data_IF_370443686520
#
_entry.id   IF_370443686520
#
_cell.length_a   1.000
_cell.length_b   1.000
_cell.length_c   1.000
_cell.angle_alpha   90.00
_cell.angle_beta   90.00
_cell.angle_gamma   90.00
#
_symmetry.space_group_name_H-M   'P 1'
#
loop_
_entity.id
_entity.type
_entity.pdbx_description
1 polymer ?
#
# COMPACT_ATOMS: atom_id res chain seq x y z
N UNK A 1 46.85 -12.09 -60.32
CA UNK A 1 45.57 -11.71 -59.64
C UNK A 1 45.39 -12.39 -58.57
N UNK A 2 45.82 -11.72 -57.36
CA UNK A 2 45.76 -11.48 -56.08
C UNK A 2 44.44 -11.43 -55.64
N UNK A 3 43.33 -12.11 -55.74
CA UNK A 3 42.29 -11.63 -54.58
C UNK A 3 42.29 -11.50 -53.71
N UNK A 4 42.66 -10.20 -53.22
CA UNK A 4 42.12 -9.17 -51.98
C UNK A 4 41.31 -9.20 -51.28
N UNK A 5 40.76 -10.68 -50.90
CA UNK A 5 39.73 -10.97 -49.82
C UNK A 5 39.83 -9.95 -48.81
N UNK A 6 39.12 -8.95 -48.76
CA UNK A 6 39.01 -7.54 -47.63
C UNK A 6 38.05 -8.66 -46.97
N UNK A 7 37.97 -9.80 -46.05
CA UNK A 7 37.45 -9.90 -45.33
C UNK A 7 37.05 -8.60 -43.90
N UNK A 8 36.23 -7.56 -44.92
CA UNK A 8 35.47 -6.82 -44.00
C UNK A 8 34.78 -7.66 -43.16
N UNK A 9 35.63 -7.83 -41.71
CA UNK A 9 35.25 -8.37 -40.53
C UNK A 9 34.41 -6.99 -39.99
N UNK A 10 33.43 -7.44 -40.51
CA UNK A 10 32.42 -6.37 -39.84
C UNK A 10 31.59 -6.99 -38.86
N UNK A 11 32.76 -5.87 -37.82
CA UNK A 11 32.78 -6.44 -36.07
C UNK A 11 31.40 -5.53 -36.18
N UNK A 12 30.39 -6.53 -36.01
CA UNK A 12 28.99 -5.71 -35.26
C UNK A 12 29.30 -6.29 -33.88
N UNK A 13 29.70 -4.99 -34.03
CA UNK A 13 29.78 -5.01 -32.27
C UNK A 13 28.43 -4.56 -31.50
N UNK A 14 27.99 -6.23 -32.04
CA UNK A 14 26.83 -6.34 -30.92
C UNK A 14 26.85 -5.45 -29.96
N UNK A 15 26.88 -4.16 -29.64
CA UNK A 15 26.60 -3.50 -28.26
C UNK A 15 25.76 -4.59 -27.78
N UNK A 16 26.09 -5.31 -26.73
CA UNK A 16 25.15 -6.01 -25.99
C UNK A 16 25.74 -4.45 -24.95
N UNK A 17 24.22 -4.02 -25.13
CA UNK A 17 23.66 -3.18 -23.85
C UNK A 17 23.57 -4.30 -22.77
N UNK A 18 24.99 -4.68 -21.95
CA UNK A 18 24.60 -4.75 -20.57
C UNK A 18 24.00 -3.82 -20.25
N UNK A 19 22.17 -4.63 -19.76
CA UNK A 19 20.95 -4.12 -18.62
C UNK A 19 21.80 -4.00 -17.66
N UNK A 20 22.93 -2.80 -17.61
CA UNK A 20 23.25 -2.68 -16.17
C UNK A 20 21.84 -2.32 -15.37
N UNK A 21 21.64 -3.28 -14.54
CA UNK A 21 20.32 -3.87 -13.90
C UNK A 21 21.41 -2.99 -12.58
N UNK A 22 21.02 -1.34 -12.56
CA UNK A 22 21.32 -0.92 -11.15
C UNK A 22 20.13 -0.99 -10.51
N UNK A 23 21.01 -1.58 -9.11
CA UNK A 23 19.72 -2.32 -8.08
C UNK A 23 19.72 -0.97 -7.47
N UNK A 24 18.37 -0.25 -7.40
CA UNK A 24 18.12 1.20 -6.46
C UNK A 24 17.80 0.70 -5.22
N UNK A 25 18.93 1.56 -4.51
CA UNK A 25 19.10 1.57 -3.22
C UNK A 25 17.89 2.84 -2.19
N UNK A 26 17.81 3.64 -3.28
CA UNK A 26 16.81 4.99 -2.59
C UNK A 26 16.44 5.67 -3.42
N UNK A 27 14.91 5.55 -3.33
CA UNK A 27 14.13 6.60 -4.17
C UNK A 27 12.44 6.99 -3.96
N UNK A 28 12.38 7.53 -4.96
CA UNK A 28 10.50 7.82 -4.05
C UNK A 28 9.92 6.90 -5.68
N UNK A 29 8.27 6.17 -4.91
CA UNK A 29 7.56 5.65 -5.58
C UNK A 29 5.84 6.71 -5.47
N UNK A 30 5.66 6.77 -6.30
CA UNK A 30 4.02 7.17 -6.24
C UNK A 30 3.45 5.96 -6.64
N UNK A 31 2.65 6.09 -5.49
CA UNK A 31 1.19 5.05 -5.13
C UNK A 31 -0.13 5.69 -5.73
N UNK A 32 -0.62 4.47 -6.47
CA UNK A 32 -2.17 5.00 -6.73
C UNK A 32 -3.39 4.02 -5.63
N UNK A 33 -4.18 4.47 -4.66
CA UNK A 33 -4.97 3.18 -4.08
C UNK A 33 -6.48 3.83 -4.73
N UNK A 34 -6.19 2.58 -5.39
CA UNK A 34 -8.06 2.95 -5.66
C UNK A 34 -8.91 1.74 -5.13
N UNK A 35 -10.10 2.67 -4.19
CA UNK A 35 -11.56 1.78 -3.61
C UNK A 35 -12.46 1.58 -4.59
N UNK A 36 -13.25 0.63 -4.36
CA UNK A 36 -14.71 0.53 -5.31
C UNK A 36 -15.56 0.66 -4.04
N UNK A 37 -16.03 1.77 -4.01
CA UNK A 37 -17.13 2.51 -3.41
C UNK A 37 -18.21 2.00 -3.44
N UNK A 38 -18.95 1.21 -4.63
CA UNK A 38 -20.21 0.91 -4.55
C UNK A 38 -19.88 -0.14 -3.70
N UNK A 39 -18.63 -1.17 -3.42
CA UNK A 39 -18.79 -3.01 -3.19
C UNK A 39 -18.66 -2.08 -1.43
N UNK A 40 -17.63 -1.17 -1.31
CA UNK A 40 -17.60 -1.00 0.33
C UNK A 40 -18.67 -0.75 1.14
N UNK A 41 -19.43 0.65 0.15
CA UNK A 41 -20.43 1.02 0.97
C UNK A 41 -22.24 0.20 0.73
N UNK A 42 -22.03 -0.58 -0.30
CA UNK A 42 -22.93 -2.01 0.20
C UNK A 42 -22.97 -2.71 1.81
N UNK A 43 -21.44 -3.48 1.54
CA UNK A 43 -20.79 -4.20 2.58
C UNK A 43 -21.09 -3.47 4.04
N UNK A 44 -20.87 -2.57 3.72
CA UNK A 44 -20.95 -1.63 4.93
C UNK A 44 -22.53 -1.16 5.60
N UNK A 45 -23.39 -0.72 4.63
CA UNK A 45 -25.36 -1.02 4.78
C UNK A 45 -25.47 -2.38 5.10
N UNK A 46 -25.03 -3.02 4.23
CA UNK A 46 -25.37 -4.95 4.73
C UNK A 46 -25.47 -5.13 6.44
N UNK A 47 -23.85 -4.32 6.86
CA UNK A 47 -23.77 -5.05 8.23
C UNK A 47 -23.91 -4.38 9.35
N UNK A 48 -24.34 -3.45 9.03
CA UNK A 48 -24.69 -1.69 9.69
C UNK A 48 -26.37 -1.64 9.84
N UNK A 49 -26.73 -1.27 8.83
CA UNK A 49 -27.81 -0.68 8.85
C UNK A 49 -29.31 -1.31 9.18
N UNK A 50 -29.57 -2.91 9.34
CA UNK A 50 -30.58 -3.51 9.75
C UNK A 50 -31.51 -3.80 8.79
N UNK A 51 -31.33 -3.03 7.40
CA UNK A 51 -32.07 -2.80 6.36
C UNK A 51 -32.77 -3.87 5.58
N UNK A 52 -34.32 -4.29 5.00
CA UNK A 52 -34.29 -5.59 4.72
C UNK A 52 -33.10 -5.59 3.16
N UNK A 53 -33.25 -6.45 2.34
CA UNK A 53 -32.62 -6.19 1.21
C UNK A 53 -32.97 -5.73 0.15
N UNK A 54 -34.17 -5.72 0.05
CA UNK A 54 -34.65 -4.65 -0.96
C UNK A 54 -34.63 -3.24 -0.64
N UNK A 55 -34.48 -2.66 0.20
CA UNK A 55 -34.03 -1.29 0.81
C UNK A 55 -33.03 -1.47 0.57
N UNK A 56 -31.96 -2.13 1.07
CA UNK A 56 -30.61 -2.34 0.59
C UNK A 56 -30.24 -1.99 -0.63
N UNK A 57 -30.82 -2.35 -1.48
CA UNK A 57 -30.99 -2.69 -3.47
C UNK A 57 -30.99 -1.30 -3.75
N UNK A 58 -32.53 -0.86 -3.35
CA UNK A 58 -33.09 0.61 -3.69
C UNK A 58 -31.94 2.05 -3.50
N UNK A 59 -31.79 1.41 -2.17
CA UNK A 59 -30.73 2.62 -1.76
C UNK A 59 -29.29 2.28 -2.90
N UNK A 60 -28.95 1.50 -2.74
CA UNK A 60 -27.84 1.01 -3.76
C UNK A 60 -27.65 1.63 -5.53
N UNK A 61 -28.57 1.39 -5.70
CA UNK A 61 -29.49 1.93 -6.94
C UNK A 61 -29.26 3.12 -6.88
N UNK A 62 -29.84 4.11 -5.88
CA UNK A 62 -29.68 5.92 -5.91
C UNK A 62 -28.40 5.93 -5.44
N UNK A 63 -27.60 5.18 -4.97
CA UNK A 63 -26.45 5.74 -4.68
C UNK A 63 -25.37 5.84 -5.80
N UNK A 64 -25.39 4.72 -6.95
CA UNK A 64 -24.47 4.35 -7.85
C UNK A 64 -25.41 5.22 -9.24
N UNK A 65 -26.35 5.92 -8.92
CA UNK A 65 -26.99 6.86 -9.86
C UNK A 65 -25.95 8.50 -9.53
N UNK A 66 -25.74 8.47 -8.40
CA UNK A 66 -25.10 9.90 -7.70
C UNK A 66 -23.38 9.99 -7.60
N UNK A 67 -22.79 8.61 -7.49
CA UNK A 67 -21.73 8.46 -7.49
C UNK A 67 -20.59 7.55 -7.98
N UNK A 68 -19.07 8.56 -8.11
CA UNK A 68 -18.43 7.20 -9.30
C UNK A 68 -18.27 6.38 -8.31
N UNK A 69 -17.51 5.20 -9.11
CA UNK A 69 -17.43 4.20 -8.58
C UNK A 69 -16.54 3.80 -8.10
N UNK A 70 -15.46 4.28 -8.19
CA UNK A 70 -14.11 4.66 -7.61
C UNK A 70 -13.48 5.85 -6.87
N UNK A 71 -13.38 5.89 -5.70
CA UNK A 71 -12.23 6.27 -5.72
C UNK A 71 -10.40 6.30 -5.25
N UNK A 72 -10.44 7.23 -5.70
CA UNK A 72 -8.60 7.02 -6.38
C UNK A 72 -8.09 8.41 -5.17
N UNK A 73 -6.73 7.98 -4.61
CA UNK A 73 -5.61 8.51 -4.12
C UNK A 73 -4.24 8.80 -4.26
N UNK A 74 -3.74 9.53 -4.16
CA UNK A 74 -1.87 9.12 -4.45
C UNK A 74 -1.61 9.06 -3.24
N UNK A 75 -0.41 8.58 -2.79
CA UNK A 75 0.56 8.17 -2.11
C UNK A 75 2.12 8.13 -2.12
N UNK A 76 3.02 8.86 -1.55
CA UNK A 76 4.07 8.99 -2.05
C UNK A 76 5.00 7.67 -0.90
N UNK A 77 6.08 7.02 -1.16
CA UNK A 77 6.52 6.08 -0.74
C UNK A 77 8.12 6.65 -0.74
N UNK A 78 9.18 7.62 0.03
CA UNK A 78 10.50 7.48 -0.39
C UNK A 78 10.89 6.43 0.63
N UNK A 79 12.21 6.33 0.05
CA UNK A 79 12.80 5.10 0.99
C UNK A 79 14.67 5.03 0.63
N UNK A 80 15.37 4.45 1.67
CA UNK A 80 17.03 4.73 1.57
C UNK A 80 16.77 3.06 1.64
N UNK A 81 18.22 2.34 1.90
CA UNK A 81 18.55 1.47 2.38
C UNK A 81 18.04 0.45 3.88
N UNK A 82 17.49 2.13 4.80
CA UNK A 82 17.43 0.94 5.85
C UNK A 82 16.16 1.93 6.18
N UNK A 83 15.17 2.37 5.62
CA UNK A 83 14.06 3.24 6.23
C UNK A 83 12.96 3.31 5.08
N UNK A 84 11.88 3.33 5.25
CA UNK A 84 11.08 3.57 4.17
C UNK A 84 9.92 5.05 5.00
N UNK A 85 9.32 5.68 4.35
CA UNK A 85 8.78 6.78 4.82
C UNK A 85 7.09 7.00 3.54
N UNK A 86 5.99 5.93 3.94
CA UNK A 86 4.65 5.91 3.17
C UNK A 86 4.04 7.18 3.94
N UNK A 87 3.23 8.12 2.68
CA UNK A 87 2.18 8.95 3.25
C UNK A 87 1.77 9.46 2.09
N UNK A 88 0.52 10.27 2.46
CA UNK A 88 -0.74 10.67 1.32
C UNK A 88 0.32 12.05 0.55
N UNK A 89 0.17 12.03 -0.68
CA UNK A 89 1.17 12.62 -1.86
C UNK A 89 0.57 14.23 -1.27
N UNK A 90 -1.20 14.12 -1.05
CA UNK A 90 -1.46 15.72 -0.70
C UNK A 90 -1.46 16.05 0.93
N UNK A 91 -1.22 16.62 1.69
CA UNK A 91 -1.13 16.46 3.05
C UNK A 91 -2.81 16.93 3.68
N UNK A 92 -3.61 17.70 2.80
CA UNK A 92 -4.99 17.82 2.64
C UNK A 92 -5.81 16.58 2.42
N UNK A 93 -5.41 15.63 1.99
CA UNK A 93 -6.51 14.21 1.74
C UNK A 93 -7.64 14.08 2.46
N UNK A 94 -8.55 14.03 1.50
CA UNK A 94 -10.10 14.17 2.44
C UNK A 94 -10.58 13.24 1.60
N UNK A 95 -11.82 12.18 2.44
CA UNK A 95 -12.36 11.53 1.58
C UNK A 95 -13.31 11.78 0.84
N UNK A 96 -14.42 11.23 0.34
CA UNK A 96 -15.10 12.01 -0.76
C UNK A 96 -16.78 12.72 0.14
N UNK A 97 -17.02 12.84 0.06
CA UNK A 97 -18.61 13.49 0.91
C UNK A 97 -19.61 12.41 0.50
N UNK A 98 -19.52 11.97 -0.47
CA UNK A 98 -20.37 10.41 -0.86
C UNK A 98 -19.97 9.08 -0.05
N UNK A 99 -18.78 9.15 0.36
CA UNK A 99 -18.17 7.68 1.27
C UNK A 99 -17.27 7.94 2.45
N UNK A 100 -17.71 8.07 3.30
CA UNK A 100 -16.57 7.99 4.59
C UNK A 100 -16.24 6.45 4.69
N UNK A 101 -14.72 6.58 5.43
CA UNK A 101 -13.81 6.02 5.50
C UNK A 101 -12.99 6.30 6.76
N UNK A 102 -14.07 5.73 7.72
CA UNK A 102 -13.37 6.41 9.34
C UNK A 102 -12.35 5.79 9.57
N UNK A 103 -11.40 5.26 9.00
CA UNK A 103 -9.71 4.55 9.16
C UNK A 103 -8.90 4.67 8.21
N UNK A 104 -7.73 4.43 8.34
CA UNK A 104 -6.52 3.98 7.03
C UNK A 104 -6.86 5.15 5.94
N UNK A 105 -7.31 6.07 5.71
CA UNK A 105 -7.03 6.82 4.30
C UNK A 105 -6.19 7.92 4.28
N UNK A 106 -5.77 7.87 5.55
CA UNK A 106 -4.43 9.02 5.24
C UNK A 106 -3.14 8.69 6.07
N UNK A 107 -3.17 7.50 6.65
CA UNK A 107 -2.04 6.73 6.81
C UNK A 107 -0.17 7.47 6.38
N UNK A 108 0.24 7.99 7.81
CA UNK A 108 1.90 7.81 7.52
C UNK A 108 2.23 6.97 8.10
N UNK A 109 3.15 6.31 7.55
CA UNK A 109 4.04 4.89 8.37
C UNK A 109 5.30 4.95 7.72
N UNK A 110 6.33 4.73 9.00
CA UNK A 110 7.52 5.33 8.69
C UNK A 110 8.36 4.22 9.23
N UNK A 111 9.04 3.32 8.61
CA UNK A 111 9.62 2.05 8.86
C UNK A 111 11.49 1.94 8.93
N UNK A 112 11.49 1.51 10.15
CA UNK A 112 13.22 1.11 9.74
C UNK A 112 13.60 -0.15 9.93
N UNK A 113 14.01 -0.50 9.01
CA UNK A 113 13.55 -2.10 8.63
C UNK A 113 15.36 -2.54 8.96
N UNK A 114 16.21 -2.12 10.18
CA UNK A 114 17.02 -2.56 10.62
C UNK A 114 16.65 -3.05 11.86
N UNK A 115 15.83 -2.27 12.96
CA UNK A 115 15.68 -2.17 13.93
C UNK A 115 14.29 -3.18 14.14
N UNK A 116 13.33 -2.94 12.92
CA UNK A 116 11.85 -3.84 12.48
C UNK A 116 11.22 -2.87 13.31
N UNK A 117 11.36 -1.47 13.70
CA UNK A 117 10.54 -0.66 14.25
C UNK A 117 9.49 -0.21 13.12
N UNK A 118 8.21 0.47 13.60
CA UNK A 118 7.19 1.09 12.89
C UNK A 118 6.58 2.42 13.13
N UNK A 119 6.68 3.35 12.63
CA UNK A 119 5.92 4.24 13.33
C UNK A 119 4.88 4.67 12.65
N UNK A 120 3.47 4.69 13.02
CA UNK A 120 2.47 4.90 12.50
C UNK A 120 1.88 6.33 12.75
N UNK A 121 1.82 6.87 11.89
CA UNK A 121 0.19 8.26 12.27
C UNK A 121 -0.98 7.70 12.18
N UNK A 122 -1.81 7.40 12.49
CA UNK A 122 -3.20 7.12 11.64
C UNK A 122 -4.82 8.00 12.35
N UNK A 123 -5.36 8.19 11.05
CA UNK A 123 -6.72 8.44 11.86
C UNK A 123 -7.85 7.54 11.69
N UNK A 124 -8.72 7.96 13.27
CA UNK A 124 -9.86 7.41 12.86
C UNK A 124 -11.28 8.59 13.89
N UNK A 125 -11.97 7.98 13.29
CA UNK A 125 -13.24 8.73 13.93
C UNK A 125 -12.89 10.36 14.55
N UNK A 126 -12.11 11.31 13.20
CA UNK A 126 -11.42 12.62 13.46
C UNK A 126 -10.77 12.41 14.53
N UNK A 127 -10.33 10.99 15.58
CA UNK A 127 -8.96 11.29 16.23
C UNK A 127 -7.70 10.67 15.56
N UNK A 128 -6.50 11.67 15.58
CA UNK A 128 -5.35 10.96 15.50
C UNK A 128 -4.98 10.30 15.87
N UNK A 129 -4.10 9.14 15.91
CA UNK A 129 -3.10 8.62 16.97
C UNK A 129 -1.58 7.92 16.58
N UNK A 130 -0.81 8.32 17.08
CA UNK A 130 0.84 8.01 17.02
C UNK A 130 0.84 6.41 17.42
N UNK A 131 1.41 5.56 16.76
CA UNK A 131 1.36 4.17 17.05
C UNK A 131 2.85 4.27 16.82
N UNK A 132 3.40 3.25 17.57
CA UNK A 132 5.20 2.40 17.36
C UNK A 132 5.02 1.23 17.98
N UNK A 133 5.28 0.37 16.88
CA UNK A 133 5.61 -0.98 17.40
C UNK A 133 6.25 -1.75 16.53
N UNK A 134 6.73 -2.32 16.93
CA UNK A 134 7.57 -3.97 15.78
C UNK A 134 6.78 -3.82 14.41
N UNK A 135 7.36 -3.55 13.64
CA UNK A 135 6.86 -4.09 12.04
C UNK A 135 5.94 -5.39 11.65
N UNK A 136 5.27 -5.21 11.28
CA UNK A 136 4.35 -6.61 10.69
C UNK A 136 5.13 -7.87 10.52
N UNK A 137 5.01 -9.02 10.82
CA UNK A 137 5.48 -10.44 10.48
C UNK A 137 4.43 -10.79 9.41
N UNK A 138 4.63 -10.40 7.91
CA UNK A 138 3.57 -11.55 6.95
C UNK A 138 4.93 -12.53 6.31
N UNK A 139 3.71 -13.85 6.64
CA UNK A 139 3.88 -14.76 5.80
C UNK A 139 3.96 -15.04 4.35
N UNK A 140 4.53 -14.62 3.48
CA UNK A 140 4.34 -14.94 1.99
C UNK A 140 4.57 -15.82 1.72
N UNK A 141 3.53 -16.44 0.69
CA UNK A 141 3.56 -17.42 -0.20
C UNK A 141 3.96 -17.06 -1.70
N UNK A 142 5.25 -17.02 -2.22
CA UNK A 142 5.92 -16.63 -3.43
C UNK A 142 5.01 -17.76 -4.57
N UNK A 143 4.81 -17.15 -5.65
CA UNK A 143 4.25 -17.57 -6.74
C UNK A 143 5.67 -17.35 -8.01
N UNK A 144 5.15 -17.89 -9.29
CA UNK A 144 5.61 -17.76 -10.34
C UNK A 144 5.04 -16.88 -11.23
N UNK A 145 4.04 -16.36 -10.81
CA UNK A 145 3.33 -14.93 -11.91
C UNK A 145 4.05 -13.64 -11.79
N UNK A 146 4.95 -13.49 -12.58
CA UNK A 146 5.38 -12.06 -13.37
C UNK A 146 4.35 -11.07 -13.80
N UNK A 147 4.71 -9.55 -13.46
CA UNK A 147 3.88 -8.32 -14.08
C UNK A 147 4.64 -7.70 -13.85
N UNK A 148 4.57 -6.84 -15.05
CA UNK A 148 5.10 -5.34 -15.09
C UNK A 148 4.40 -4.30 -14.63
N UNK A 149 5.04 -3.54 -13.38
CA UNK A 149 4.33 -2.62 -12.58
C UNK A 149 5.63 -1.45 -13.10
N UNK A 150 5.06 -0.19 -13.05
CA UNK A 150 6.31 1.00 -13.46
C UNK A 150 7.16 1.06 -13.47
N UNK A 151 7.46 -0.25 -15.11
CA UNK A 151 8.62 -0.19 -15.41
C UNK A 151 9.88 -1.47 -15.01
N UNK A 152 9.27 -1.70 -13.68
CA UNK A 152 9.28 -3.08 -13.15
C UNK A 152 8.67 -4.42 -12.88
N UNK A 153 10.22 -5.18 -13.48
CA UNK A 153 9.17 -6.87 -13.57
C UNK A 153 8.92 -7.23 -11.62
N UNK A 154 7.63 -7.55 -11.79
CA UNK A 154 7.54 -7.89 -10.20
C UNK A 154 6.85 -9.30 -10.18
N UNK A 155 7.31 -9.70 -9.49
CA UNK A 155 6.85 -11.52 -9.10
C UNK A 155 5.51 -10.88 -7.78
N UNK A 156 4.96 -12.00 -8.04
CA UNK A 156 3.66 -12.20 -7.41
C UNK A 156 3.70 -12.61 -6.22
N UNK A 157 3.43 -12.35 -4.92
CA UNK A 157 3.54 -13.13 -3.50
C UNK A 157 1.89 -12.72 -3.05
N UNK A 158 1.21 -14.08 -2.14
CA UNK A 158 0.09 -14.10 -1.96
C UNK A 158 0.44 -14.26 0.52
N UNK A 159 -0.63 -13.92 0.76
CA UNK A 159 -0.64 -13.71 1.98
C UNK A 159 -1.83 -13.90 2.64
N UNK A 160 -2.27 -14.44 4.18
CA UNK A 160 -3.17 -13.75 5.09
C UNK A 160 -3.04 -13.35 6.07
N UNK A 161 -3.41 -12.42 6.32
CA UNK A 161 -3.11 -10.82 7.55
C UNK A 161 -4.18 -11.31 8.58
N UNK A 162 -4.55 -10.73 9.72
CA UNK A 162 -5.48 -10.71 10.47
C UNK A 162 -6.36 -11.94 10.89
N UNK A 163 -5.99 -13.34 10.25
CA UNK A 163 -6.39 -14.08 9.95
C UNK A 163 -7.48 -14.81 9.30
N UNK A 164 -7.84 -13.64 8.28
CA UNK A 164 -8.84 -13.80 7.24
C UNK A 164 -8.79 -13.27 5.93
N UNK A 165 -7.92 -11.99 6.01
CA UNK A 165 -7.74 -11.08 4.62
C UNK A 165 -6.77 -11.66 4.01
N UNK A 166 -7.22 -12.20 2.97
CA UNK A 166 -6.48 -12.29 1.66
C UNK A 166 -5.29 -11.36 1.10
N UNK A 167 -4.56 -11.00 0.62
CA UNK A 167 -4.04 -10.09 0.34
C UNK A 167 -3.02 -10.82 -0.56
N UNK A 168 -2.76 -10.16 -1.52
CA UNK A 168 -2.01 -10.36 -2.94
C UNK A 168 -0.89 -8.70 -3.07
N UNK A 169 0.30 -9.31 -3.12
CA UNK A 169 1.55 -8.51 -3.57
C UNK A 169 2.65 -8.82 -4.44
N UNK A 170 2.66 -7.99 -5.43
CA UNK A 170 3.63 -7.87 -6.95
C UNK A 170 5.35 -7.09 -5.78
N UNK A 171 6.25 -7.49 -6.09
CA UNK A 171 7.95 -7.01 -5.85
C UNK A 171 8.69 -6.70 -6.66
N UNK A 172 9.24 -6.19 -6.78
CA UNK A 172 10.40 -5.66 -7.46
C UNK A 172 11.57 -6.31 -6.86
N UNK A 173 12.84 -7.24 -7.21
CA UNK A 173 13.66 -7.62 -7.05
C UNK A 173 14.90 -6.86 -7.06
N UNK A 174 14.65 -6.06 -8.31
CA UNK A 174 15.60 -4.87 -8.64
C UNK A 174 15.96 -3.66 -7.68
N UNK A 175 14.26 -3.44 -6.80
CA UNK A 175 14.60 -2.46 -5.91
C UNK A 175 15.07 -3.74 -4.49
N UNK A 176 16.24 -3.05 -4.08
CA UNK A 176 16.53 -3.93 -2.78
C UNK A 176 16.31 -3.41 -1.64
N UNK A 177 15.55 -2.38 -1.26
CA UNK A 177 14.81 -2.06 0.22
C UNK A 177 13.50 -2.71 0.25
N UNK A 178 13.54 -3.84 1.16
CA UNK A 178 12.59 -4.48 1.57
C UNK A 178 10.65 -4.34 2.32
N UNK A 179 10.60 -2.91 1.55
CA UNK A 179 9.59 -2.17 2.08
C UNK A 179 7.95 -2.36 1.02
N UNK A 180 7.35 -1.58 1.33
CA UNK A 180 5.81 -1.09 0.53
C UNK A 180 5.01 -0.52 1.16
N UNK A 181 4.12 -0.01 0.53
CA UNK A 181 3.30 0.82 0.70
C UNK A 181 2.26 0.29 2.21
N UNK A 182 1.84 1.48 3.17
CA UNK A 182 0.65 1.11 4.37
C UNK A 182 2.09 -0.03 4.86
N UNK A 183 1.29 -0.72 5.60
CA UNK A 183 2.54 -1.82 6.31
C UNK A 183 2.89 -3.31 5.83
N UNK A 184 3.29 -3.08 4.16
CA UNK A 184 3.46 -4.38 3.75
C UNK A 184 4.52 -4.64 3.66
N UNK A 185 5.28 -5.61 3.70
CA UNK A 185 6.59 -5.56 4.07
C UNK A 185 7.20 -6.71 4.13
N UNK A 186 8.51 -7.26 3.91
CA UNK A 186 8.96 -8.52 4.04
C UNK A 186 9.14 -9.17 2.76
N UNK A 187 8.96 -8.82 2.01
CA UNK A 187 9.22 -9.84 0.61
C UNK A 187 11.20 -9.53 -0.17
N UNK A 188 11.35 -10.26 -0.72
CA UNK A 188 12.53 -10.18 -0.92
C UNK A 188 13.30 -8.66 -1.62
N UNK A 189 12.14 -7.63 -2.34
CA UNK A 189 12.29 -6.73 -2.75
C UNK A 189 11.26 -5.46 -2.74
N UNK A 190 11.64 -4.64 -3.04
CA UNK A 190 10.13 -3.64 -2.95
C UNK A 190 8.97 -3.79 -3.48
N UNK A 191 7.91 -3.94 -2.73
CA UNK A 191 6.38 -3.48 -3.47
C UNK A 191 5.63 -3.02 -4.18
N UNK A 192 5.82 -3.38 -5.23
CA UNK A 192 5.34 -2.25 -5.98
C UNK A 192 3.74 -2.37 -6.50
N UNK A 193 3.19 -3.22 -5.63
CA UNK A 193 1.49 -3.94 -6.07
C UNK A 193 1.07 -4.29 -5.05
N UNK A 194 -0.37 -3.55 -4.42
CA UNK A 194 -1.08 -4.63 -3.42
C UNK A 194 -2.22 -4.56 -4.13
N UNK A 195 -3.19 -5.89 -3.91
CA UNK A 195 -4.70 -6.43 -3.95
C UNK A 195 -4.96 -6.75 -3.05
N UNK A 196 -6.41 -6.51 -2.47
CA UNK A 196 -7.29 -6.91 -1.33
C UNK A 196 -8.28 -7.44 -2.04
N UNK A 197 -8.94 -8.39 -2.64
CA UNK A 197 -10.06 -8.66 -3.27
C UNK A 197 -11.18 -8.36 -2.44
N UNK A 198 -10.92 -9.03 -1.33
CA UNK A 198 -12.45 -9.41 -0.50
C UNK A 198 -13.03 -7.58 -0.09
N UNK A 199 -11.84 -6.90 -0.25
CA UNK A 199 -12.10 -5.37 0.18
C UNK A 199 -12.35 -4.34 -1.30
N UNK A 200 -11.93 -5.00 -2.47
CA UNK A 200 -11.82 -3.84 -3.43
C UNK A 200 -11.25 -2.88 -3.67
N UNK A 201 -9.99 -3.13 -2.76
CA UNK A 201 -8.90 -1.82 -2.86
C UNK A 201 -7.22 -2.69 -3.46
N UNK A 202 -7.22 -1.91 -4.21
CA UNK A 202 -5.31 -1.87 -5.10
C UNK A 202 -4.77 -1.05 -4.72
N UNK A 203 -3.60 -1.05 -4.39
CA UNK A 203 -2.40 0.02 -4.35
C UNK A 203 -1.18 -0.28 -5.32
N UNK A 204 -1.46 0.02 -6.39
CA UNK A 204 0.11 0.57 -7.38
C UNK A 204 0.86 1.55 -7.77
N UNK A 205 2.34 1.05 -7.85
CA UNK A 205 2.76 2.11 -8.15
C UNK A 205 2.31 2.98 -9.74
N UNK A 206 2.60 3.45 -9.51
CA UNK A 206 2.70 4.14 -10.91
C UNK A 206 4.24 4.66 -11.43
N UNK A 207 4.59 5.31 -10.60
CA UNK A 207 5.70 5.67 -10.82
C UNK A 207 7.27 5.62 -9.90
N UNK A 208 8.47 5.12 -10.14
CA UNK A 208 9.30 4.67 -9.76
C UNK A 208 10.43 5.58 -9.65
N UNK A 209 11.41 6.50 -9.02
CA UNK A 209 12.56 7.19 -9.19
C UNK A 209 13.01 7.12 -8.36
N UNK A 210 14.65 6.76 -9.19
CA UNK A 210 15.92 7.34 -8.03
C UNK A 210 16.15 8.10 -7.58
N UNK A 211 16.52 8.93 -6.53
CA UNK A 211 16.74 10.23 -5.74
C UNK A 211 17.43 9.29 -4.46
N UNK A 212 18.87 10.42 -4.61
CA UNK A 212 19.13 10.89 -3.16
C UNK A 212 18.65 10.98 -2.09
N UNK A 213 18.26 9.82 -0.95
CA UNK A 213 17.57 10.70 0.22
C UNK A 213 18.59 11.04 1.42
N UNK A 214 18.07 12.05 1.81
CA UNK A 214 18.06 12.80 3.06
C UNK A 214 17.43 11.94 4.21
N UNK A 215 17.79 11.87 5.50
CA UNK A 215 17.37 11.17 6.63
C UNK A 215 16.11 11.06 6.68
N UNK A 216 14.85 10.37 6.23
CA UNK A 216 13.95 9.24 6.24
C UNK A 216 12.99 9.88 8.49
N UNK A 217 12.39 10.89 8.53
CA UNK A 217 11.95 11.09 9.61
C UNK A 217 10.33 11.66 9.61
N UNK A 218 9.84 11.39 10.69
CA UNK A 218 8.57 11.75 10.85
C UNK A 218 8.40 13.03 11.92
N UNK A 219 8.09 14.54 12.22
CA UNK A 219 8.07 15.18 12.88
C UNK A 219 7.15 14.44 14.67
N UNK A 220 6.07 14.23 14.06
CA UNK A 220 5.68 13.16 15.22
C UNK A 220 5.94 11.67 16.34
N UNK A 221 7.48 11.91 15.74
CA UNK A 221 8.59 10.69 16.42
C UNK A 221 8.15 10.61 17.79
N UNK A 222 8.66 12.25 17.95
CA UNK A 222 8.66 13.20 19.33
C UNK A 222 8.18 13.09 20.21
N UNK A 223 6.35 13.22 19.93
CA UNK A 223 5.68 12.96 21.13
C UNK A 223 5.62 12.13 21.89
N UNK A 224 5.07 12.36 22.95
CA UNK A 224 4.72 11.71 24.47
C UNK A 224 3.81 10.77 24.21
N UNK A 225 2.48 11.41 23.61
CA UNK A 225 0.86 10.03 23.59
C UNK A 225 1.24 9.21 22.67
N UNK A 226 2.09 8.71 22.22
CA UNK A 226 2.80 7.65 21.50
C UNK A 226 2.23 5.92 22.17
N UNK A 227 1.41 5.28 21.30
CA UNK A 227 0.39 3.99 22.11
C UNK A 227 1.28 3.01 21.10
N UNK A 228 1.29 1.41 21.64
CA UNK A 228 1.30 0.33 21.11
C UNK A 228 0.24 -0.49 20.50
N UNK A 229 0.84 -0.42 19.22
CA UNK A 229 -0.68 -1.73 18.56
C UNK A 229 -1.43 -2.42 19.40
N UNK A 230 -1.37 -2.64 20.68
CA UNK A 230 -2.27 -3.59 21.01
C UNK A 230 -3.24 -2.33 21.92
N UNK A 231 -2.73 -1.25 22.56
CA UNK A 231 -3.06 -0.25 23.32
C UNK A 231 -3.95 0.66 21.93
N UNK A 232 -3.47 0.86 20.97
CA UNK A 232 -4.74 1.27 19.67
C UNK A 232 -5.78 0.59 19.27
N UNK A 233 -5.06 -1.01 19.31
CA UNK A 233 -6.75 -1.53 18.66
C UNK A 233 -7.84 -1.33 19.96
N UNK A 234 -7.13 -1.33 21.04
CA UNK A 234 -8.07 -1.51 22.24
C UNK A 234 -8.74 -0.14 22.42
N UNK A 235 -8.52 0.94 21.87
CA UNK A 235 -9.29 2.26 22.03
C UNK A 235 -10.62 2.33 20.71
N UNK A 236 -9.38 1.40 19.27
CA UNK A 236 -10.85 1.46 18.52
C UNK A 236 -11.81 0.63 19.36
N UNK A 237 -11.56 -0.94 19.39
CA UNK A 237 -12.84 -1.57 19.75
C UNK A 237 -13.60 -0.71 20.79
N UNK A 238 -13.08 0.18 21.73
CA UNK A 238 -14.32 0.75 22.56
C UNK A 238 -14.83 1.73 21.74
N UNK A 239 -14.26 3.02 20.96
CA UNK A 239 -15.08 3.72 20.36
C UNK A 239 -15.97 2.99 19.41
N UNK A 240 -15.62 1.88 19.03
CA UNK A 240 -16.84 0.91 17.57
C UNK A 240 -17.81 0.50 18.33
N UNK A 241 -17.82 0.18 19.89
CA UNK A 241 -18.92 -0.14 20.69
C UNK A 241 -19.63 0.84 21.07
N UNK A 242 -19.13 1.80 20.89
CA UNK A 242 -20.00 3.15 21.38
C UNK A 242 -20.69 3.38 20.59
N UNK A 243 -20.26 3.28 19.04
CA UNK A 243 -21.20 3.47 17.85
C UNK A 243 -22.02 2.21 17.56
N UNK A 244 -21.84 0.91 18.46
CA UNK A 244 -22.62 -0.11 17.88
C UNK A 244 -22.19 -0.55 16.51
N UNK A 245 -21.02 0.09 16.17
CA UNK A 245 -20.25 -0.68 14.94
C UNK A 245 -20.02 -2.23 14.89
N UNK A 246 -19.87 -2.63 14.01
CA UNK A 246 -19.21 -4.04 13.75
C UNK A 246 -18.27 -3.63 13.54
N UNK A 247 -17.21 -4.55 14.52
CA UNK A 247 -15.71 -4.71 14.61
C UNK A 247 -14.96 -5.00 12.85
N UNK A 248 -15.97 -6.07 12.98
CA UNK A 248 -14.87 -7.18 11.53
C UNK A 248 -15.14 -6.44 10.23
N UNK A 249 -15.99 -5.11 9.97
CA UNK A 249 -16.11 -4.17 9.27
C UNK A 249 -14.69 -3.45 9.02
N UNK A 250 -14.27 -2.98 10.10
CA UNK A 250 -12.95 -2.69 10.08
C UNK A 250 -11.65 -2.92 10.26
N UNK A 251 -11.94 -4.51 10.51
CA UNK A 251 -10.74 -5.32 10.90
C UNK A 251 -10.00 -5.59 9.83
N UNK A 252 -9.98 -4.96 8.09
CA UNK A 252 -9.34 -4.72 7.02
C UNK A 252 -8.46 -2.62 7.54
N UNK A 253 -8.74 -2.32 7.26
CA UNK A 253 -8.67 -0.75 8.14
C UNK A 253 -7.62 -0.52 9.11
N UNK A 254 -7.85 -1.06 10.10
CA UNK A 254 -6.90 -1.50 11.39
C UNK A 254 -6.06 -2.03 10.95
N UNK A 255 -5.99 -3.26 10.37
CA UNK A 255 -5.28 -4.22 10.13
C UNK A 255 -3.92 -3.14 9.03
N UNK A 256 -4.25 -2.35 7.78
CA UNK A 256 -3.18 -1.61 7.05
C UNK A 256 -2.26 -0.48 8.10
#
# INVERSE_FOLDING_TARGET
MRYFFLTVSLLLSVQLSAQHSSFMRSGKILFERSVNKYTAVENFVRETSGLPANDIYNYMQAFRAGAAQFWTSYFELRFDSTHTLYQPQDPNLKYPDDFYVPVAYKNKVLNNLTSRESFTVRQAFDKTFYVKDTMRHIRWKLTEEMRDIAGHQCRRANALIADSIYVIAWYADDILTKGGPESFNGLPGMILGVAIPHEHITIFAQQVQEEAMTTLTLPEQSREDVLTHATFLAQIKKMLAQFRLNYSWMKFFIAM
#
